data_IF_571995353008
#
_entry.id   IF_571995353008
#
_cell.length_a   1.000
_cell.length_b   1.000
_cell.length_c   1.000
_cell.angle_alpha   90.00
_cell.angle_beta   90.00
_cell.angle_gamma   90.00
#
_symmetry.space_group_name_H-M   'P 1'
#
loop_
_entity.id
_entity.type
_entity.pdbx_description
1 polymer ?
#
# COMPACT_ATOMS: atom_id res chain seq x y z
N UNK A 1 60.27 21.09 -52.67
CA UNK A 1 59.21 20.17 -52.42
C UNK A 1 58.45 20.57 -51.15
N UNK A 2 57.10 20.87 -50.79
CA UNK A 2 56.01 21.43 -49.42
C UNK A 2 56.71 20.53 -48.54
N UNK A 3 56.99 21.15 -47.28
CA UNK A 3 56.55 21.02 -46.28
C UNK A 3 55.32 21.53 -45.23
N UNK A 4 54.88 21.34 -45.14
CA UNK A 4 53.30 21.61 -44.55
C UNK A 4 53.57 22.01 -43.20
N UNK A 5 53.70 23.08 -42.95
CA UNK A 5 52.35 23.74 -42.49
C UNK A 5 51.63 23.09 -41.03
N UNK A 6 51.53 24.42 -39.82
CA UNK A 6 50.18 23.90 -38.93
C UNK A 6 50.18 22.92 -37.77
N UNK A 7 49.95 23.22 -36.85
CA UNK A 7 49.24 24.24 -35.68
C UNK A 7 48.90 23.76 -34.51
N UNK A 8 48.81 24.24 -33.59
CA UNK A 8 48.46 23.72 -32.09
C UNK A 8 46.86 23.41 -32.12
N UNK A 9 47.03 22.30 -31.41
CA UNK A 9 45.14 21.94 -30.51
C UNK A 9 45.34 21.86 -29.33
N UNK A 10 45.51 21.47 -28.30
CA UNK A 10 45.56 21.02 -26.72
C UNK A 10 43.74 20.85 -26.90
N UNK A 11 43.70 19.65 -26.78
CA UNK A 11 42.34 18.91 -26.60
C UNK A 11 42.26 18.87 -24.98
N UNK A 12 41.84 19.71 -24.08
CA UNK A 12 40.95 19.21 -22.89
C UNK A 12 40.13 18.59 -23.09
N UNK A 13 39.95 17.03 -23.03
CA UNK A 13 38.92 16.60 -22.01
C UNK A 13 38.92 17.23 -20.62
N UNK A 14 37.79 17.70 -21.16
CA UNK A 14 36.66 17.91 -19.69
C UNK A 14 35.88 16.79 -19.63
N UNK A 15 36.24 16.16 -18.63
CA UNK A 15 35.29 14.83 -18.37
C UNK A 15 34.10 15.78 -17.66
N UNK A 16 33.04 16.13 -18.58
CA UNK A 16 31.28 16.09 -17.90
C UNK A 16 30.65 14.77 -17.73
N UNK A 17 30.72 14.70 -15.82
CA UNK A 17 30.50 13.88 -15.27
C UNK A 17 29.00 13.85 -15.30
N UNK A 18 27.69 13.94 -16.39
CA UNK A 18 26.79 14.09 -16.67
C UNK A 18 26.37 13.41 -15.10
N UNK A 19 25.81 14.29 -14.03
CA UNK A 19 25.06 13.61 -13.47
C UNK A 19 24.08 13.37 -13.35
N UNK A 20 23.49 11.82 -13.44
CA UNK A 20 22.15 11.39 -13.42
C UNK A 20 21.72 11.84 -12.41
N UNK A 21 20.90 12.58 -12.29
CA UNK A 21 19.79 13.14 -11.15
C UNK A 21 18.69 12.49 -11.54
N UNK A 22 18.92 11.04 -10.74
CA UNK A 22 17.75 9.94 -10.61
C UNK A 22 16.28 10.90 -10.25
N UNK A 23 15.60 11.63 -11.50
CA UNK A 23 14.04 11.81 -10.91
C UNK A 23 13.66 10.91 -9.99
N UNK A 24 13.96 10.98 -8.84
CA UNK A 24 12.80 9.89 -7.94
C UNK A 24 11.20 10.62 -8.41
N UNK A 25 10.81 10.06 -9.16
CA UNK A 25 9.08 10.40 -9.54
C UNK A 25 8.44 9.85 -8.03
N UNK A 26 7.90 11.34 -7.81
CA UNK A 26 6.93 11.29 -6.42
C UNK A 26 6.31 10.60 -6.90
N UNK A 27 5.43 9.30 -6.03
CA UNK A 27 4.31 8.03 -5.77
C UNK A 27 3.50 9.13 -5.65
N UNK A 28 2.73 9.33 -7.08
CA UNK A 28 1.52 10.53 -6.70
C UNK A 28 0.34 9.37 -6.09
N UNK A 29 0.41 8.59 -6.02
CA UNK A 29 -0.43 7.57 -6.16
C UNK A 29 -1.46 7.73 -4.90
N UNK A 30 -2.60 7.76 -4.32
CA UNK A 30 -3.72 8.12 -4.47
C UNK A 30 -3.40 7.52 -2.68
N UNK A 31 -3.32 8.09 -1.39
CA UNK A 31 -2.93 7.51 -0.29
C UNK A 31 -4.44 7.49 0.28
N UNK A 32 -5.52 6.24 0.79
CA UNK A 32 -7.13 6.11 1.39
C UNK A 32 -6.39 5.71 2.51
N UNK A 33 -7.17 6.61 3.18
CA UNK A 33 -6.79 5.71 4.93
C UNK A 33 -8.38 5.58 5.45
N UNK A 34 -8.85 4.44 5.64
CA UNK A 34 -10.24 3.96 6.67
C UNK A 34 -9.67 3.98 7.99
N UNK A 35 -10.67 4.41 8.89
CA UNK A 35 -10.80 4.46 9.85
C UNK A 35 -11.60 3.44 10.79
N UNK A 36 -11.76 2.59 11.51
CA UNK A 36 -12.93 1.81 12.02
C UNK A 36 -11.93 0.94 13.63
N UNK A 37 -13.19 0.26 14.42
CA UNK A 37 -12.59 -0.61 15.19
C UNK A 37 -12.08 -0.02 16.44
N UNK A 38 -11.81 -0.96 17.15
CA UNK A 38 -11.39 -0.69 18.60
C UNK A 38 -10.29 -1.93 18.91
N UNK A 39 -9.40 -1.60 19.69
CA UNK A 39 -8.65 -2.49 20.07
C UNK A 39 -8.20 -1.55 21.64
N UNK A 40 -8.10 -3.01 22.27
CA UNK A 40 -7.46 -3.30 23.74
C UNK A 40 -6.47 -4.08 24.08
N UNK A 41 -5.32 -3.51 25.16
CA UNK A 41 -4.38 -4.34 25.62
C UNK A 41 -3.95 -3.80 26.76
N UNK A 42 -4.75 -4.82 27.70
CA UNK A 42 -4.34 -4.28 29.30
C UNK A 42 -5.00 -3.09 29.25
N UNK A 43 -4.39 -2.11 29.85
CA UNK A 43 -4.81 -0.77 30.25
C UNK A 43 -4.84 -0.07 28.97
N UNK A 44 -4.09 -0.22 27.95
CA UNK A 44 -4.18 0.62 26.61
C UNK A 44 -5.14 0.07 25.92
N UNK A 45 -5.70 1.10 24.82
CA UNK A 45 -6.67 1.08 24.08
C UNK A 45 -6.54 1.84 22.64
N UNK A 46 -7.53 1.56 21.77
CA UNK A 46 -7.27 2.61 20.56
C UNK A 46 -8.22 2.35 19.04
N UNK A 47 -7.52 2.83 17.89
CA UNK A 47 -8.48 2.83 16.71
C UNK A 47 -7.25 1.76 15.52
N UNK A 48 -8.19 1.04 14.75
CA UNK A 48 -7.38 0.35 13.75
C UNK A 48 -7.85 1.78 12.99
N UNK A 49 -6.82 2.05 11.81
CA UNK A 49 -6.22 2.56 10.73
C UNK A 49 -6.35 2.22 9.58
N UNK A 50 -6.54 1.79 8.79
CA UNK A 50 -6.41 1.02 7.38
C UNK A 50 -5.34 2.02 6.21
N UNK A 51 -4.36 2.03 6.08
CA UNK A 51 -3.75 3.05 4.84
C UNK A 51 -3.65 2.00 3.58
N UNK A 52 -4.31 2.48 2.49
CA UNK A 52 -4.05 1.95 1.12
C UNK A 52 -3.10 2.66 0.32
N UNK A 53 -2.30 1.96 -0.32
CA UNK A 53 -1.86 2.75 -1.40
C UNK A 53 -2.13 2.19 -2.38
N UNK A 54 -2.56 2.71 -3.78
CA UNK A 54 -2.16 1.95 -4.98
C UNK A 54 -0.86 2.59 -5.65
N UNK A 55 0.03 1.32 -6.49
CA UNK A 55 1.58 1.15 -6.38
C UNK A 55 0.97 0.52 -7.96
N UNK A 56 2.51 0.69 -9.10
CA UNK A 56 2.27 0.70 -10.13
C UNK A 56 2.21 1.55 -11.63
N UNK A 57 2.09 1.19 -12.71
CA UNK A 57 1.29 1.80 -13.89
C UNK A 57 0.53 1.07 -14.64
N UNK A 58 0.71 0.54 -14.97
CA UNK A 58 0.22 -0.51 -16.09
C UNK A 58 -0.85 -1.33 -15.47
N UNK A 59 -0.09 -2.05 -14.54
CA UNK A 59 -0.91 -3.62 -13.58
C UNK A 59 -1.18 -2.82 -12.05
N UNK A 60 -1.33 -1.83 -12.17
CA UNK A 60 -1.76 -1.35 -10.72
C UNK A 60 -2.31 -2.28 -9.57
N UNK A 61 -1.72 -2.23 -8.16
CA UNK A 61 -1.38 -2.98 -7.35
C UNK A 61 -1.76 -2.58 -6.26
N UNK A 62 -2.33 -2.81 -4.61
CA UNK A 62 -2.44 -2.01 -3.48
C UNK A 62 -1.26 -2.54 -2.37
N UNK A 63 -1.31 -1.56 -1.72
CA UNK A 63 -0.49 -2.15 -0.64
C UNK A 63 -1.24 -1.48 0.50
N UNK A 64 -1.53 -2.70 1.23
CA UNK A 64 -2.63 -2.29 2.54
C UNK A 64 -1.74 -2.42 3.81
N UNK A 65 -1.92 -1.54 4.83
CA UNK A 65 -0.81 -1.55 6.36
C UNK A 65 -2.24 -1.22 6.79
N UNK A 66 -2.21 -2.25 8.32
CA UNK A 66 -3.09 -2.02 9.33
C UNK A 66 -2.35 -1.01 10.42
N UNK A 67 -3.18 -0.16 10.91
CA UNK A 67 -2.54 0.63 11.67
C UNK A 67 -2.87 0.28 13.24
N UNK A 68 -2.28 0.40 14.37
CA UNK A 68 -3.29 0.46 15.99
C UNK A 68 -2.83 1.95 16.15
N UNK A 69 -3.61 2.56 16.57
CA UNK A 69 -3.29 3.90 16.82
C UNK A 69 -3.67 4.35 18.19
N UNK A 70 -3.04 4.61 18.91
CA UNK A 70 -3.85 5.00 20.26
C UNK A 70 -4.13 6.91 20.10
N UNK A 71 -5.24 6.62 20.80
CA UNK A 71 -6.00 8.01 21.19
C UNK A 71 -4.90 9.25 21.62
N UNK A 72 -5.65 10.09 21.11
CA UNK A 72 -4.82 11.74 21.26
C UNK A 72 -5.03 11.89 23.09
N UNK A 73 -4.14 12.30 23.44
CA UNK A 73 -4.22 12.78 25.32
C UNK A 73 -3.83 14.23 24.84
N UNK A 74 -3.81 14.83 26.32
CA UNK A 74 -3.75 16.17 26.96
C UNK A 74 -2.30 16.36 26.60
N UNK A 75 -1.98 17.79 25.40
CA UNK A 75 -0.49 17.63 24.68
C UNK A 75 -0.27 16.65 24.45
N UNK A 76 -0.67 15.85 23.93
CA UNK A 76 0.21 14.67 22.80
C UNK A 76 -0.79 14.02 21.76
N UNK A 77 -0.31 14.05 20.41
CA UNK A 77 -1.15 13.61 19.50
C UNK A 77 -1.53 12.36 19.27
N UNK A 78 -2.37 11.68 18.75
CA UNK A 78 -2.47 9.96 18.22
C UNK A 78 -1.12 9.38 17.98
N UNK A 79 -0.92 8.64 18.38
CA UNK A 79 0.39 8.06 18.13
C UNK A 79 0.56 6.17 17.68
N UNK A 80 0.93 6.23 16.46
CA UNK A 80 0.97 5.26 16.34
C UNK A 80 1.94 3.60 16.94
N UNK A 81 0.97 2.72 17.14
CA UNK A 81 1.75 2.05 18.83
C UNK A 81 2.14 0.76 17.50
N UNK A 82 1.67 0.20 16.48
CA UNK A 82 2.20 -0.99 15.65
C UNK A 82 1.63 -0.90 14.52
N UNK A 83 1.94 -1.07 13.13
CA UNK A 83 1.68 -1.20 12.06
C UNK A 83 2.18 -2.35 11.27
N UNK A 84 0.71 -3.10 10.63
CA UNK A 84 1.83 -4.65 9.82
C UNK A 84 1.11 -4.59 8.17
N UNK A 85 1.94 -4.74 7.44
CA UNK A 85 1.08 -5.20 6.14
C UNK A 85 0.21 -6.34 6.42
N UNK A 86 -0.78 -5.83 5.72
CA UNK A 86 -1.90 -7.43 4.74
C UNK A 86 -1.01 -8.22 3.80
N UNK A 87 -0.56 -8.61 4.06
CA UNK A 87 0.17 -9.45 3.26
C UNK A 87 -0.40 -10.08 2.31
N UNK A 88 -1.38 -10.69 2.28
CA UNK A 88 -2.47 -11.61 1.52
C UNK A 88 -2.69 -10.86 0.35
N UNK A 89 -2.82 -9.59 0.46
CA UNK A 89 -3.36 -8.77 -0.74
C UNK A 89 -2.00 -7.80 -1.05
N UNK A 90 -1.27 -7.63 -0.18
CA UNK A 90 0.17 -6.83 -0.51
C UNK A 90 0.81 -7.35 -1.42
N UNK A 91 1.33 -8.65 -0.90
CA UNK A 91 2.72 -9.32 -1.77
C UNK A 91 2.31 -9.98 -3.37
N UNK A 92 1.00 -10.05 -3.91
CA UNK A 92 0.49 -10.38 -5.06
C UNK A 92 0.14 -8.91 -6.12
N UNK A 93 -0.47 -9.48 -6.90
CA UNK A 93 -1.02 -8.42 -7.79
C UNK A 93 -2.11 -7.57 -7.95
N UNK A 94 -2.73 -7.51 -6.62
CA UNK A 94 -4.22 -7.36 -6.39
C UNK A 94 -4.46 -5.84 -6.06
N UNK A 95 -5.06 -5.36 -7.06
CA UNK A 95 -6.04 -4.12 -7.20
C UNK A 95 -7.23 -3.89 -6.29
N UNK A 96 -6.70 -2.85 -5.31
CA UNK A 96 -8.20 -3.01 -4.52
C UNK A 96 -9.10 -1.56 -5.26
N UNK A 97 -9.09 -1.16 -5.99
CA UNK A 97 -9.85 -0.50 -6.82
C UNK A 97 -9.84 1.47 -6.43
N UNK A 98 -10.49 2.44 -6.80
CA UNK A 98 -10.25 3.61 -6.15
C UNK A 98 -12.08 3.74 -5.34
N UNK A 99 -12.93 2.78 -4.88
CA UNK A 99 -14.28 2.43 -4.78
C UNK A 99 -13.80 2.76 -3.05
N UNK A 100 -14.04 3.52 -2.36
CA UNK A 100 -14.68 4.12 -0.60
C UNK A 100 -15.06 2.79 0.13
N UNK A 101 -15.53 1.55 -0.54
CA UNK A 101 -16.59 0.12 0.00
C UNK A 101 -15.53 -0.50 -0.41
N UNK A 102 -14.62 -0.77 -1.24
CA UNK A 102 -13.31 -1.77 -1.25
C UNK A 102 -12.84 -2.24 0.03
N UNK A 103 -12.57 -1.44 0.84
CA UNK A 103 -11.60 -1.55 2.42
C UNK A 103 -12.83 -1.02 3.51
N UNK A 104 -12.87 -2.05 4.33
CA UNK A 104 -13.84 -2.03 5.01
C UNK A 104 -13.47 -2.36 6.40
N UNK A 105 -14.01 -2.05 7.88
CA UNK A 105 -13.14 -1.91 9.39
C UNK A 105 -15.09 -2.13 9.80
N UNK A 106 -15.14 -3.75 10.81
CA UNK A 106 -16.45 -3.78 11.05
C UNK A 106 -15.97 -4.46 12.55
N UNK A 107 -16.40 -3.50 13.54
CA UNK A 107 -15.54 -4.26 14.77
C UNK A 107 -14.23 -4.56 14.49
N UNK A 108 -13.63 -5.54 14.87
CA UNK A 108 -12.09 -6.02 14.56
C UNK A 108 -12.36 -7.03 12.85
N UNK A 109 -12.84 -6.73 12.08
CA UNK A 109 -12.94 -7.69 11.24
C UNK A 109 -12.42 -6.58 9.98
N UNK A 110 -11.84 -7.01 9.38
CA UNK A 110 -10.93 -6.18 7.85
C UNK A 110 -11.00 -7.26 7.10
N UNK A 111 -12.66 -6.11 5.62
CA UNK A 111 -12.25 -6.68 4.74
C UNK A 111 -11.82 -5.83 3.48
N UNK A 112 -10.84 -6.74 2.31
CA UNK A 112 -10.65 -5.79 1.70
C UNK A 112 -11.20 -6.86 0.05
N UNK A 113 -11.67 -6.38 -0.26
CA UNK A 113 -12.15 -6.49 -1.77
C UNK A 113 -11.02 -5.77 -3.01
N UNK A 114 -10.55 -7.18 -3.84
CA UNK A 114 -9.61 -6.93 -4.84
C UNK A 114 -9.96 -7.38 -6.08
N UNK A 115 -9.15 -7.27 -7.12
CA UNK A 115 -9.36 -7.54 -8.03
C UNK A 115 -7.54 -7.58 -8.89
N UNK A 116 -7.65 -9.30 -9.56
CA UNK A 116 -5.76 -9.83 -9.87
C UNK A 116 -6.23 -8.94 -10.87
N UNK A 117 -4.97 -7.89 -11.29
CA UNK A 117 -4.75 -6.63 -11.91
C UNK A 117 -4.19 -7.86 -13.50
N UNK A 118 -3.97 -8.85 -13.63
CA UNK A 118 -3.76 -9.65 -14.57
C UNK A 118 -4.94 -10.17 -15.11
N UNK A 119 -5.30 -10.97 -13.87
CA UNK A 119 -6.19 -12.04 -14.71
C UNK A 119 -7.94 -11.32 -14.33
N UNK A 120 -8.28 -10.21 -14.19
CA UNK A 120 -9.40 -9.61 -13.90
C UNK A 120 -10.18 -10.38 -12.40
N UNK A 121 -9.70 -11.72 -12.25
CA UNK A 121 -10.35 -12.61 -10.94
C UNK A 121 -10.72 -11.37 -9.88
N UNK A 122 -11.96 -11.78 -9.44
CA UNK A 122 -12.39 -10.84 -8.34
C UNK A 122 -11.48 -11.57 -6.59
N UNK A 123 -11.52 -10.83 -6.10
CA UNK A 123 -11.13 -12.19 -4.16
C UNK A 123 -11.86 -10.90 -3.59
N UNK A 124 -12.12 -11.69 -1.93
CA UNK A 124 -12.42 -10.79 -0.72
C UNK A 124 -11.07 -11.46 0.27
N UNK A 125 -10.15 -10.34 0.71
CA UNK A 125 -9.58 -10.88 2.23
C UNK A 125 -10.41 -10.29 3.27
N UNK A 126 -10.12 -11.37 4.01
CA UNK A 126 -10.85 -11.29 5.58
C UNK A 126 -9.59 -11.28 6.27
N UNK A 127 -9.85 -10.53 7.62
CA UNK A 127 -8.86 -10.80 8.39
C UNK A 127 -9.22 -10.30 10.08
N UNK A 128 -8.81 -11.25 11.14
CA UNK A 128 -9.34 -10.52 12.13
C UNK A 128 -8.11 -9.70 12.97
N UNK A 129 -8.61 -8.64 13.42
CA UNK A 129 -7.85 -7.22 13.47
C UNK A 129 -7.64 -7.89 15.15
N UNK A 130 -6.15 -7.94 16.02
CA UNK A 130 -6.21 -8.71 17.46
C UNK A 130 -5.44 -7.24 18.16
N UNK A 131 -4.72 -7.67 19.15
CA UNK A 131 -3.73 -6.58 19.59
C UNK A 131 -2.50 -5.39 18.54
N UNK A 132 -1.91 -4.41 19.35
CA UNK A 132 -1.02 -3.86 18.30
C UNK A 132 -0.15 -4.61 17.65
N UNK A 133 -0.11 -5.11 16.46
CA UNK A 133 1.02 -5.51 15.63
C UNK A 133 0.71 -7.33 15.29
N UNK A 134 -0.81 -7.53 15.70
CA UNK A 134 -1.77 -9.01 15.33
C UNK A 134 -2.81 -8.85 14.45
N UNK A 135 -2.77 -9.38 13.54
CA UNK A 135 -4.02 -10.16 13.07
C UNK A 135 -3.80 -11.40 12.87
N UNK A 136 -4.88 -12.06 12.09
CA UNK A 136 -5.14 -13.19 12.07
C UNK A 136 -6.08 -13.51 10.73
N UNK A 137 -5.54 -13.84 9.27
CA UNK A 137 -5.97 -13.99 7.86
C UNK A 137 -7.31 -14.98 8.21
N UNK A 138 -8.39 -14.72 8.08
CA UNK A 138 -9.00 -15.65 7.64
C UNK A 138 -9.21 -16.36 6.22
N UNK A 139 -8.34 -17.45 5.71
CA UNK A 139 -8.50 -17.68 4.27
C UNK A 139 -10.09 -17.80 3.86
N UNK A 140 -9.35 -17.51 2.53
CA UNK A 140 -10.90 -17.70 1.49
C UNK A 140 -12.09 -18.79 1.69
N UNK A 141 -13.43 -18.28 2.47
CA UNK A 141 -14.20 -19.44 1.98
C UNK A 141 -15.10 -18.85 0.60
N UNK A 142 -15.28 -20.01 -0.33
CA UNK A 142 -16.38 -19.72 -1.54
C UNK A 142 -17.50 -20.35 -0.29
N UNK A 143 -18.51 -19.07 0.04
CA UNK A 143 -20.13 -19.07 -0.01
C UNK A 143 -20.77 -17.59 0.25
N UNK A 144 -20.78 -17.26 -0.70
CA UNK A 144 -22.58 -16.69 -1.12
C UNK A 144 -23.13 -17.30 -2.52
N UNK A 145 -22.83 -18.84 -3.01
CA UNK A 145 -23.75 -19.77 -3.23
C UNK A 145 -25.20 -19.68 -2.50
N UNK A 146 -25.73 -18.28 -2.55
CA UNK A 146 -27.22 -18.16 -1.73
C UNK A 146 -27.64 -17.17 -2.58
N UNK A 147 -27.98 -17.18 -3.97
CA UNK A 147 -28.85 -17.11 -4.50
C UNK A 147 -29.71 -17.72 -5.59
N UNK A 148 -30.19 -18.90 -5.75
CA UNK A 148 -31.29 -19.53 -5.86
C UNK A 148 -32.13 -19.75 -5.30
N UNK A 149 -33.19 -18.90 -5.14
CA UNK A 149 -34.60 -18.92 -5.33
C UNK A 149 -34.78 -20.42 -6.38
N UNK A 150 -35.73 -21.40 -6.65
CA UNK A 150 -36.64 -21.71 -7.26
C UNK A 150 -37.62 -20.85 -7.62
N UNK A 151 -37.33 -20.00 -9.07
CA UNK A 151 -38.37 -19.48 -9.72
C UNK A 151 -38.09 -19.94 -11.07
#
# INVERSE_FOLDING_TARGET
MKVVRTLVVVVLLAFQAAGAIAETQADTSPTRVVQGGRWTEGSAAGTYRIVVDEVGFEHVSCRVRIQWVAPAAAGRPARLVAEQMFTEVSTSFWSCGVGKQSVVVSGNVLKVQATHAYSGEPCTFTARLGTPGRYQYEAWGREFESRRPDQ
#
